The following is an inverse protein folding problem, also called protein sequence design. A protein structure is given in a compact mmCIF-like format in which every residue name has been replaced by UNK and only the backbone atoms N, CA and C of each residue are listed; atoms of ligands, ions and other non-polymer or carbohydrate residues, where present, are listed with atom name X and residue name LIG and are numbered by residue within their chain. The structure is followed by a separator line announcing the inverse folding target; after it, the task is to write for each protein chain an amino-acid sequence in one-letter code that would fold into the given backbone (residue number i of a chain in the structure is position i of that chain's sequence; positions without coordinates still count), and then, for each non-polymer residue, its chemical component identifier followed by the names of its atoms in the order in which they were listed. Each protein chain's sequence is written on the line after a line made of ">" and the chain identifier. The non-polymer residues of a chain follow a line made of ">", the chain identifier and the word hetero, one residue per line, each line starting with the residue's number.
data_IF_970240588646
#
_entry.id   IF_970240588646
#
_cell.length_a   1.000
_cell.length_b   1.000
_cell.length_c   1.000
_cell.angle_alpha   90.00
_cell.angle_beta   90.00
_cell.angle_gamma   90.00
#
_symmetry.space_group_name_H-M   'P 1'
#
loop_
_entity.id
_entity.type
_entity.pdbx_description
1 polymer ?
#
# COMPACT_ATOMS: atom_id res chain seq x y z
N UNK A 1 -2.73 4.31 -13.25
CA UNK A 1 -3.84 3.64 -13.37
C UNK A 1 -5.27 5.03 -12.62
N UNK A 2 -4.74 5.64 -11.81
CA UNK A 2 -6.21 6.52 -11.51
C UNK A 2 -6.69 7.27 -13.19
N UNK A 3 -5.74 7.88 -13.69
CA UNK A 3 -6.21 8.60 -14.81
C UNK A 3 -6.85 8.21 -16.16
N UNK A 4 -6.57 6.69 -16.19
CA UNK A 4 -7.04 5.65 -17.26
C UNK A 4 -8.67 5.07 -16.66
N UNK A 5 -8.59 5.07 -15.27
CA UNK A 5 -9.95 4.75 -14.38
C UNK A 5 -11.04 5.44 -14.97
N UNK A 6 -10.35 7.22 -14.68
CA UNK A 6 -11.66 8.00 -14.46
C UNK A 6 -11.58 8.14 -16.48
N UNK A 7 -11.14 7.98 -17.10
CA UNK A 7 -11.53 8.09 -18.78
C UNK A 7 -11.72 7.32 -19.08
N UNK A 8 -12.16 6.05 -18.64
CA UNK A 8 -12.63 4.49 -19.49
C UNK A 8 -13.64 3.86 -18.64
N UNK A 9 -14.41 3.00 -18.96
CA UNK A 9 -15.60 2.59 -18.31
C UNK A 9 -15.14 1.08 -18.08
N UNK A 10 -13.68 -0.01 -18.26
CA UNK A 10 -13.15 -0.89 -18.09
C UNK A 10 -12.09 -1.37 -17.29
N UNK A 11 -11.86 -2.51 -17.01
CA UNK A 11 -10.91 -2.94 -15.82
C UNK A 11 -9.69 -2.13 -16.41
N UNK A 12 -9.11 -1.95 -15.38
CA UNK A 12 -7.44 -1.26 -15.36
C UNK A 12 -6.74 -2.08 -14.90
N UNK A 13 -5.56 -2.73 -15.73
CA UNK A 13 -4.31 -3.36 -15.32
C UNK A 13 -3.01 -2.54 -14.92
N UNK A 14 -1.80 -3.09 -14.41
CA UNK A 14 -0.73 -2.62 -14.74
C UNK A 14 0.03 -3.99 -15.22
N UNK A 15 0.80 -3.76 -16.10
CA UNK A 15 2.16 -4.23 -16.95
C UNK A 15 3.38 -4.19 -16.58
N UNK A 16 4.17 -4.26 -15.90
CA UNK A 16 5.46 -3.55 -15.35
C UNK A 16 7.18 -4.56 -15.77
N UNK A 17 7.83 -4.01 -15.99
CA UNK A 17 9.18 -4.50 -16.88
C UNK A 17 10.42 -3.59 -15.45
N UNK A 18 9.55 -3.05 -14.61
CA UNK A 18 10.99 -2.47 -13.39
C UNK A 18 11.88 -3.69 -12.74
N UNK A 19 12.95 -3.27 -12.14
CA UNK A 19 13.33 -4.35 -11.16
C UNK A 19 12.77 -3.75 -9.99
N UNK A 20 11.89 -4.73 -9.27
CA UNK A 20 11.99 -4.61 -8.13
C UNK A 20 10.19 -5.17 -8.04
N UNK A 21 9.42 -5.14 -7.04
CA UNK A 21 8.34 -4.85 -6.84
C UNK A 21 7.61 -3.60 -6.15
N UNK A 22 7.90 -2.03 -6.29
CA UNK A 22 7.56 -1.47 -5.03
C UNK A 22 6.13 -0.62 -6.18
N UNK A 23 6.35 -0.46 -7.78
CA UNK A 23 5.70 -0.14 -8.56
C UNK A 23 4.62 -1.06 -8.88
N UNK A 24 4.72 -2.31 -9.02
CA UNK A 24 3.48 -3.08 -8.56
C UNK A 24 2.82 -3.15 -7.81
N UNK A 25 3.07 -3.45 -6.08
CA UNK A 25 2.57 -2.43 -5.36
C UNK A 25 1.96 -1.02 -5.10
N UNK A 26 2.42 0.22 -5.76
CA UNK A 26 1.83 1.06 -5.82
C UNK A 26 0.99 1.05 -6.81
N UNK A 27 1.11 0.16 -8.25
CA UNK A 27 -0.09 0.25 -9.07
C UNK A 27 -1.41 -0.69 -8.18
N UNK A 28 -1.10 -1.68 -7.56
CA UNK A 28 -2.41 -2.37 -6.56
C UNK A 28 -3.39 -1.52 -5.63
N UNK A 29 -2.22 -0.15 -5.20
CA UNK A 29 -2.79 0.67 -3.77
C UNK A 29 -3.76 1.44 -4.92
N UNK A 30 -3.20 1.57 -5.78
CA UNK A 30 -3.93 2.61 -6.81
C UNK A 30 -5.12 2.41 -7.36
N UNK A 31 -5.33 0.89 -7.58
CA UNK A 31 -6.52 0.36 -7.49
C UNK A 31 -6.36 -0.12 -8.88
N UNK A 32 -5.42 -0.95 -9.03
CA UNK A 32 -5.47 -1.56 -10.14
C UNK A 32 -5.58 -3.06 -10.25
N UNK A 33 -6.61 -3.55 -11.00
CA UNK A 33 -7.63 -4.96 -11.22
C UNK A 33 -6.68 -6.07 -11.40
N UNK A 34 -5.53 -6.11 -12.05
CA UNK A 34 -4.53 -7.18 -13.06
C UNK A 34 -3.27 -6.31 -12.94
N UNK A 35 -2.28 -7.53 -11.92
CA UNK A 35 -0.66 -7.06 -12.32
C UNK A 35 0.05 -8.17 -12.82
N UNK A 36 0.74 -7.77 -13.92
CA UNK A 36 1.52 -8.67 -14.83
C UNK A 36 2.82 -8.32 -14.45
N UNK A 37 3.68 -9.49 -14.65
CA UNK A 37 5.67 -9.39 -14.29
C UNK A 37 6.02 -10.51 -15.29
N UNK A 38 6.95 -10.14 -16.10
CA UNK A 38 7.88 -11.64 -16.90
C UNK A 38 8.30 -11.94 -14.84
N UNK A 39 8.45 -13.44 -15.42
CA UNK A 39 8.99 -14.50 -14.58
C UNK A 39 10.20 -14.99 -15.25
N UNK A 40 11.06 -15.85 -14.40
CA UNK A 40 11.99 -16.08 -14.43
C UNK A 40 12.14 -17.48 -13.75
N UNK A 41 13.42 -17.94 -13.64
CA UNK A 41 14.21 -18.92 -13.07
C UNK A 41 15.30 -18.88 -12.29
N UNK A 42 16.49 -17.74 -12.73
CA UNK A 42 17.52 -17.51 -12.34
C UNK A 42 17.66 -16.04 -13.12
N UNK A 43 17.92 -14.68 -12.68
CA UNK A 43 18.02 -13.40 -13.49
C UNK A 43 19.08 -13.53 -14.51
N UNK A 44 20.10 -14.66 -14.17
CA UNK A 44 21.39 -15.11 -14.90
C UNK A 44 21.19 -15.33 -16.14
N UNK A 45 20.28 -15.72 -16.28
CA UNK A 45 19.89 -16.82 -17.34
C UNK A 45 20.57 -16.25 -19.28
N UNK A 46 20.25 -16.63 -19.72
CA UNK A 46 20.38 -15.88 -21.15
C UNK A 46 18.86 -15.19 -21.61
N UNK A 47 19.00 -13.58 -22.54
CA UNK A 47 17.79 -13.70 -22.38
C UNK A 47 18.04 -11.92 -22.05
N UNK A 48 17.01 -11.20 -22.49
CA UNK A 48 17.55 -9.62 -22.73
C UNK A 48 16.78 -9.37 -21.30
N UNK A 49 15.35 -10.12 -21.34
CA UNK A 49 13.98 -10.24 -20.53
C UNK A 49 14.91 -10.67 -18.77
N UNK A 50 15.62 -11.03 -18.47
CA UNK A 50 15.92 -12.23 -17.53
C UNK A 50 16.02 -11.33 -16.50
N UNK A 51 16.92 -10.54 -16.61
CA UNK A 51 17.44 -9.37 -15.62
C UNK A 51 16.45 -8.54 -14.75
N UNK A 52 15.20 -8.13 -15.79
CA UNK A 52 14.14 -7.11 -14.87
C UNK A 52 12.70 -7.97 -14.68
N UNK A 53 13.33 -9.58 -15.02
CA UNK A 53 12.13 -10.74 -14.55
C UNK A 53 12.37 -10.82 -12.95
N UNK A 54 10.94 -11.53 -12.12
CA UNK A 54 10.60 -11.88 -11.00
C UNK A 54 11.07 -13.31 -10.51
N UNK A 55 12.28 -13.75 -10.36
CA UNK A 55 12.17 -14.66 -9.73
C UNK A 55 11.08 -15.99 -8.84
N UNK A 56 10.99 -17.23 -8.77
CA UNK A 56 9.44 -17.29 -7.91
C UNK A 56 9.31 -16.90 -6.37
N UNK A 57 10.38 -16.65 -5.43
CA UNK A 57 10.09 -16.28 -4.21
C UNK A 57 9.76 -14.62 -4.64
N UNK A 58 9.86 -13.63 -5.71
CA UNK A 58 9.85 -12.89 -5.89
C UNK A 58 8.52 -12.93 -6.01
N UNK A 59 7.52 -13.44 -7.17
CA UNK A 59 6.73 -13.93 -7.47
C UNK A 59 5.45 -14.12 -5.91
N UNK A 60 6.27 -15.26 -5.34
CA UNK A 60 5.24 -15.34 -3.82
C UNK A 60 5.61 -13.92 -2.83
N UNK A 61 6.15 -13.14 -3.12
CA UNK A 61 6.46 -12.03 -2.09
C UNK A 61 5.88 -10.90 -2.98
N UNK A 62 5.20 -11.22 -4.19
CA UNK A 62 4.09 -9.89 -4.83
C UNK A 62 2.91 -10.09 -4.60
N UNK A 63 2.65 -11.49 -4.65
CA UNK A 63 1.21 -11.82 -4.62
C UNK A 63 1.06 -11.58 -2.43
N UNK A 64 1.82 -11.75 -1.85
CA UNK A 64 1.59 -12.04 -0.22
C UNK A 64 1.49 -10.45 -0.15
N UNK A 65 2.22 -9.63 -0.62
CA UNK A 65 2.33 -8.09 -0.48
C UNK A 65 0.92 -7.47 -0.69
N UNK A 66 0.23 -7.91 -1.96
CA UNK A 66 -0.65 -7.31 -2.75
C UNK A 66 -1.64 -7.63 -2.10
N UNK A 67 -2.28 -9.02 -1.30
CA UNK A 67 -3.33 -9.24 -0.18
C UNK A 67 -3.00 -8.65 0.94
N UNK A 68 -1.72 -8.51 1.68
CA UNK A 68 -1.80 -7.87 2.66
C UNK A 68 -1.90 -6.15 2.38
N UNK A 69 -1.84 -5.31 1.21
CA UNK A 69 -2.14 -4.16 1.04
C UNK A 69 -3.98 -3.87 0.50
N UNK A 70 -4.67 -5.05 0.35
CA UNK A 70 -5.85 -5.08 0.31
C UNK A 70 -6.63 -5.10 1.03
N UNK A 71 -6.26 -5.98 2.32
CA UNK A 71 -6.68 -6.33 3.35
C UNK A 71 -6.73 -4.76 4.10
N UNK A 72 -5.12 -4.14 4.43
CA UNK A 72 -4.64 -2.66 4.88
C UNK A 72 -5.58 -1.82 4.45
N UNK A 73 -6.05 -1.37 3.36
CA UNK A 73 -6.43 0.00 2.56
C UNK A 73 -8.39 -0.02 3.11
N UNK A 74 -8.72 -0.64 3.99
CA UNK A 74 -9.73 -0.57 4.58
C UNK A 74 -10.92 0.22 3.81
N UNK A 75 -12.25 0.68 4.56
CA UNK A 75 -13.02 1.74 3.57
C UNK A 75 -12.92 3.28 3.85
N UNK A 76 -11.60 3.61 4.08
CA UNK A 76 -11.64 5.69 3.73
C UNK A 76 -12.32 6.19 4.55
N UNK A 77 -12.88 5.32 5.89
CA UNK A 77 -13.51 5.75 6.87
C UNK A 77 -12.21 6.56 8.43
N UNK A 78 -12.32 7.25 8.46
CA UNK A 78 -11.38 7.77 9.67
C UNK A 78 -12.45 7.54 10.99
N UNK A 79 -12.16 6.80 11.86
CA UNK A 79 -12.99 6.25 13.14
C UNK A 79 -12.25 5.90 14.27
N UNK A 80 -12.66 6.21 15.45
CA UNK A 80 -11.76 5.53 16.39
C UNK A 80 -12.32 4.01 16.81
N UNK A 81 -11.72 2.97 16.73
CA UNK A 81 -12.04 1.78 17.16
C UNK A 81 -11.92 1.90 18.65
N UNK A 82 -12.87 0.89 19.37
CA UNK A 82 -13.37 0.62 20.86
C UNK A 82 -11.79 0.28 21.38
N UNK A 83 -11.02 -0.78 20.80
CA UNK A 83 -9.99 -0.96 20.99
C UNK A 83 -8.57 0.55 21.15
N UNK A 84 -8.88 1.55 20.65
CA UNK A 84 -7.89 2.75 20.38
C UNK A 84 -8.78 3.58 22.27
N UNK A 85 -9.48 3.31 22.53
CA UNK A 85 -10.33 4.67 23.62
C UNK A 85 -9.32 4.75 24.67
N UNK A 86 -8.32 3.26 25.19
CA UNK A 86 -8.04 3.26 26.42
C UNK A 86 -6.78 4.04 26.23
N UNK A 87 -6.29 3.81 25.15
CA UNK A 87 -4.75 4.44 24.97
C UNK A 87 -5.19 5.81 24.30
N UNK A 88 -5.85 6.38 23.95
CA UNK A 88 -6.31 7.51 23.88
C UNK A 88 -6.63 8.51 24.69
N UNK A 89 -7.63 7.44 26.21
CA UNK A 89 -7.46 8.53 27.22
C UNK A 89 -6.29 8.65 27.78
N UNK A 90 -5.60 7.58 27.76
CA UNK A 90 -3.80 7.84 28.52
C UNK A 90 -2.78 8.58 27.91
N UNK A 91 -2.73 8.61 26.73
CA UNK A 91 -2.05 9.50 25.84
C UNK A 91 -2.57 11.26 25.88
N UNK A 92 -3.75 11.29 25.50
CA UNK A 92 -4.70 12.69 25.48
C UNK A 92 -4.13 13.71 26.35
N UNK A 93 -2.89 14.54 25.90
CA UNK A 93 -2.68 15.71 27.12
C UNK A 93 -3.72 16.68 27.88
N UNK A 94 -3.82 16.68 29.05
CA UNK A 94 -4.83 17.04 29.68
C UNK A 94 -4.03 18.79 29.65
N UNK A 95 -4.75 19.80 29.03
CA UNK A 95 -4.03 21.19 29.86
C UNK A 95 -4.83 21.82 30.54
N UNK A 96 -4.00 21.27 31.85
CA UNK A 96 -4.47 21.85 32.94
C UNK A 96 -4.43 23.76 33.13
N UNK A 97 -5.83 24.34 32.58
CA UNK A 97 -6.01 25.76 32.85
C UNK A 97 -6.01 26.14 34.26
N UNK A 98 -4.64 26.59 34.45
CA UNK A 98 -4.83 26.99 36.25
C UNK A 98 -5.44 28.23 35.80
N UNK A 99 -6.31 28.89 36.84
CA UNK A 99 -6.74 29.79 36.51
C UNK A 99 -5.40 31.25 37.23
N UNK A 100 -5.04 31.85 36.45
CA UNK A 100 -4.36 33.24 36.58
C UNK A 100 -5.15 34.09 38.05
N UNK A 101 -4.50 33.55 39.07
CA UNK A 101 -4.96 34.33 40.45
C UNK A 101 -4.50 35.34 40.23
N UNK A 102 -5.71 36.71 39.71
CA UNK A 102 -5.27 38.44 39.93
C UNK A 102 -5.43 38.45 40.95
N UNK A 103 -3.59 39.35 41.22
CA UNK A 103 -3.27 40.13 42.19
C UNK A 103 -4.09 41.28 42.50
N UNK A 104 -4.54 41.28 43.63
CA UNK A 104 -5.45 42.24 44.10
C UNK A 104 -4.89 44.01 43.81
#
# INVERSE_FOLDING_TARGET
>A
IRTLKKNFDVPIGYSGHEIGLQVSYAACALGACFIERHITLDRAMWGTDQAASVEPQGLFRLVRDIRAIEASMGNGIKQVYESEKSVMKKLRMKTSATPLKMAS
#
